data_IF_266342922411
#
_entry.id   IF_266342922411
#
_cell.length_a   1.000
_cell.length_b   1.000
_cell.length_c   1.000
_cell.angle_alpha   90.00
_cell.angle_beta   90.00
_cell.angle_gamma   90.00
#
_symmetry.space_group_name_H-M   'P 1'
#
loop_
_entity.id
_entity.type
_entity.pdbx_description
1 polymer ?
#
# COMPACT_ATOMS: atom_id res chain seq x y z
N UNK A 1 40.51 -13.83 76.75
CA UNK A 1 39.65 -13.01 76.55
C UNK A 1 39.43 -12.81 75.84
N UNK A 2 37.61 -13.32 75.41
CA UNK A 2 36.78 -13.70 74.12
C UNK A 2 37.11 -14.62 73.21
N UNK A 3 36.33 -15.63 73.10
CA UNK A 3 35.74 -15.96 72.09
C UNK A 3 35.24 -15.45 70.80
N UNK A 4 34.98 -16.57 69.83
CA UNK A 4 33.43 -16.47 69.04
C UNK A 4 33.71 -17.62 68.62
N UNK A 5 33.20 -19.24 68.72
CA UNK A 5 31.84 -19.49 67.98
C UNK A 5 31.72 -19.52 66.87
N UNK A 6 31.32 -20.88 66.20
CA UNK A 6 30.83 -21.67 65.09
C UNK A 6 29.51 -21.39 65.61
N UNK A 7 28.90 -20.52 63.98
CA UNK A 7 27.56 -21.03 63.38
C UNK A 7 27.77 -21.15 62.21
N UNK A 8 27.21 -22.82 61.86
CA UNK A 8 27.15 -23.36 60.77
C UNK A 8 25.63 -23.08 59.96
N UNK A 9 25.37 -22.29 59.30
CA UNK A 9 23.69 -21.78 59.28
C UNK A 9 22.91 -22.94 57.35
N UNK A 10 22.75 -23.63 57.92
CA UNK A 10 21.31 -24.55 57.35
C UNK A 10 20.63 -23.39 56.21
N UNK A 11 20.65 -23.45 55.27
CA UNK A 11 19.92 -22.93 54.21
C UNK A 11 19.01 -24.25 53.10
N UNK A 12 17.62 -24.14 53.93
CA UNK A 12 16.90 -25.35 53.47
C UNK A 12 15.75 -24.49 51.97
N UNK A 13 15.43 -24.95 51.31
CA UNK A 13 14.50 -24.47 50.77
C UNK A 13 14.05 -23.15 49.76
N UNK A 14 13.98 -22.93 48.60
CA UNK A 14 12.86 -23.47 48.06
C UNK A 14 13.36 -23.46 46.47
N UNK A 15 12.29 -24.55 45.53
CA UNK A 15 12.89 -25.17 44.15
C UNK A 15 11.12 -24.43 43.94
N UNK A 16 10.98 -23.51 43.43
CA UNK A 16 10.10 -23.35 42.50
C UNK A 16 9.90 -23.80 41.42
N UNK A 17 9.66 -24.70 40.85
CA UNK A 17 8.99 -25.38 39.45
C UNK A 17 8.21 -23.94 38.70
N UNK A 18 8.81 -23.44 37.92
CA UNK A 18 8.25 -23.00 36.63
C UNK A 18 7.82 -23.80 35.26
N UNK A 19 6.87 -24.68 35.84
CA UNK A 19 6.52 -25.53 34.36
C UNK A 19 5.17 -24.88 34.43
N UNK A 20 4.95 -24.69 33.54
CA UNK A 20 3.25 -24.40 32.25
C UNK A 20 2.64 -23.32 32.99
N UNK A 21 2.58 -21.92 31.88
CA UNK A 21 1.31 -21.67 31.05
C UNK A 21 2.22 -20.82 29.78
N UNK A 22 2.48 -21.14 28.73
CA UNK A 22 2.91 -20.56 27.76
C UNK A 22 1.45 -20.51 26.33
N UNK A 23 0.16 -21.03 26.71
CA UNK A 23 -0.87 -21.25 25.96
C UNK A 23 -2.26 -20.31 26.80
N UNK A 24 -2.73 -19.73 26.08
CA UNK A 24 -3.91 -19.06 26.69
C UNK A 24 -3.87 -17.68 27.11
N UNK A 25 -3.24 -16.98 26.25
CA UNK A 25 -3.74 -15.38 26.27
C UNK A 25 -4.20 -15.13 25.20
N UNK A 26 -5.25 -16.18 24.10
CA UNK A 26 -6.10 -15.35 23.03
C UNK A 26 -6.57 -13.84 22.87
N UNK A 27 -5.70 -12.64 23.09
CA UNK A 27 -5.89 -11.46 23.00
C UNK A 27 -7.60 -11.28 22.34
N UNK A 28 -8.33 -10.41 23.19
CA UNK A 28 -9.55 -9.73 22.21
C UNK A 28 -9.02 -9.13 21.01
N UNK A 29 -8.19 -8.56 20.75
CA UNK A 29 -8.10 -7.83 19.48
C UNK A 29 -8.03 -9.42 18.58
N UNK A 30 -6.97 -10.56 18.60
CA UNK A 30 -6.46 -11.73 17.94
C UNK A 30 -8.09 -12.11 17.72
N UNK A 31 -8.96 -12.46 18.44
CA UNK A 31 -10.58 -12.68 17.77
C UNK A 31 -10.79 -11.98 17.01
N UNK A 32 -10.73 -10.47 17.21
CA UNK A 32 -11.50 -9.97 16.06
C UNK A 32 -10.95 -9.68 14.97
N UNK A 33 -9.31 -9.99 14.67
CA UNK A 33 -8.35 -9.84 13.36
C UNK A 33 -8.90 -11.33 13.03
N UNK A 34 -9.61 -12.55 13.51
CA UNK A 34 -10.14 -13.91 12.98
C UNK A 34 -11.48 -13.77 12.39
N UNK A 35 -12.41 -12.58 12.46
CA UNK A 35 -13.73 -12.90 12.00
C UNK A 35 -13.60 -11.94 10.61
N UNK A 36 -12.67 -10.94 10.74
CA UNK A 36 -12.00 -10.19 9.17
C UNK A 36 -12.14 -10.75 8.20
N UNK A 37 -12.21 -10.57 6.92
CA UNK A 37 -12.55 -10.63 5.82
C UNK A 37 -10.45 -10.38 5.46
N UNK A 38 -9.81 -10.67 4.09
CA UNK A 38 -8.49 -10.46 4.19
C UNK A 38 -8.31 -8.42 3.39
N UNK A 39 -9.57 -8.57 3.02
CA UNK A 39 -9.62 -6.93 3.09
C UNK A 39 -10.10 -6.16 3.93
N UNK A 40 -10.69 -6.31 4.60
CA UNK A 40 -10.96 -5.53 6.14
C UNK A 40 -9.63 -5.96 6.62
N UNK A 41 -9.07 -6.80 6.85
CA UNK A 41 -7.65 -7.12 7.49
C UNK A 41 -6.12 -6.18 6.80
N UNK A 42 -6.55 -6.04 5.88
CA UNK A 42 -5.57 -4.95 5.26
C UNK A 42 -5.98 -3.31 5.48
N UNK A 43 -7.59 -3.30 5.36
CA UNK A 43 -7.71 -1.76 5.55
C UNK A 43 -7.07 -1.65 7.17
N UNK A 44 -7.20 -2.75 8.34
CA UNK A 44 -6.95 -2.99 9.72
C UNK A 44 -5.50 -2.37 9.60
N UNK A 45 -4.93 -3.01 8.47
CA UNK A 45 -3.34 -3.01 8.97
C UNK A 45 -2.79 -1.09 8.73
N UNK A 46 -3.18 -0.57 7.53
CA UNK A 46 -3.28 0.54 7.58
C UNK A 46 -3.69 1.34 9.07
N UNK A 47 -4.94 1.58 10.07
CA UNK A 47 -5.71 1.59 10.54
C UNK A 47 -4.54 1.77 11.77
N UNK A 48 -4.18 0.15 12.41
CA UNK A 48 -2.72 -0.13 13.10
C UNK A 48 -1.45 1.09 12.86
N UNK A 49 -1.06 1.34 11.52
CA UNK A 49 -0.01 2.13 11.25
C UNK A 49 -0.45 3.58 11.71
N UNK A 50 -1.49 3.91 11.48
CA UNK A 50 -1.97 5.26 11.69
C UNK A 50 -2.16 5.35 13.21
N UNK A 51 -2.45 4.80 14.22
CA UNK A 51 -2.59 4.68 15.63
C UNK A 51 -0.85 4.62 15.92
N UNK A 52 -0.15 4.02 15.51
CA UNK A 52 0.86 3.39 15.87
C UNK A 52 1.16 1.91 16.55
N UNK A 53 0.38 1.34 16.68
CA UNK A 53 -0.12 -0.17 16.51
C UNK A 53 0.43 -1.32 16.34
N UNK A 54 0.81 -2.28 16.32
CA UNK A 54 1.90 -3.29 15.69
C UNK A 54 0.61 -3.69 14.38
N UNK A 55 1.16 -4.28 13.31
CA UNK A 55 0.96 -4.72 11.87
C UNK A 55 1.45 -6.21 11.71
N UNK A 56 2.00 -6.67 12.84
CA UNK A 56 2.88 -8.31 12.79
C UNK A 56 1.55 -9.55 12.62
N UNK A 57 1.11 -9.42 13.26
CA UNK A 57 -0.31 -10.58 13.40
C UNK A 57 -0.79 -10.32 11.73
N UNK A 58 -1.47 -9.34 11.09
CA UNK A 58 -2.52 -9.15 10.23
C UNK A 58 -1.01 -9.79 8.91
N UNK A 59 0.37 -9.38 9.24
CA UNK A 59 1.33 -9.58 8.37
C UNK A 59 1.51 -11.36 7.90
N UNK A 60 1.49 -11.96 9.19
CA UNK A 60 1.52 -13.09 9.67
C UNK A 60 0.54 -13.76 9.06
N UNK A 61 -0.60 -13.44 9.26
CA UNK A 61 -2.11 -13.85 8.21
C UNK A 61 -2.00 -13.86 6.84
N UNK A 62 -2.24 -12.81 6.18
CA UNK A 62 -1.52 -12.48 4.68
C UNK A 62 -0.43 -13.28 4.33
N UNK A 63 0.30 -13.56 4.94
CA UNK A 63 1.81 -14.29 4.67
C UNK A 63 1.62 -15.64 4.31
N UNK A 64 0.38 -16.31 5.33
CA UNK A 64 0.24 -17.88 5.51
C UNK A 64 -1.05 -18.08 5.06
N UNK A 65 -1.89 -17.42 5.16
CA UNK A 65 -3.00 -18.30 3.54
C UNK A 65 -2.99 -18.70 2.50
N UNK A 66 -3.48 -19.42 2.45
CA UNK A 66 -3.31 -20.30 0.96
C UNK A 66 -4.02 -19.29 -0.04
N UNK A 67 -3.10 -19.17 -1.51
CA UNK A 67 -3.59 -18.77 -2.78
C UNK A 67 -4.95 -18.67 -2.81
N UNK A 68 -5.86 -20.25 -2.77
CA UNK A 68 -6.95 -20.49 -2.91
C UNK A 68 -7.96 -19.54 -2.08
N UNK A 69 -7.58 -20.04 -0.76
CA UNK A 69 -8.69 -19.13 0.06
C UNK A 69 -8.65 -17.52 -0.03
N UNK A 70 -7.76 -16.69 -0.53
CA UNK A 70 -7.26 -15.65 -0.90
C UNK A 70 -7.82 -15.49 -1.34
N UNK A 71 -7.46 -15.95 -2.77
CA UNK A 71 -8.48 -15.71 -3.77
C UNK A 71 -9.93 -16.13 -3.81
N UNK A 72 -10.41 -16.78 -2.86
CA UNK A 72 -11.75 -16.84 -2.94
C UNK A 72 -12.84 -16.05 -1.82
N UNK A 73 -11.59 -15.43 -0.76
CA UNK A 73 -11.97 -14.22 -0.02
C UNK A 73 -12.07 -12.77 -0.99
N UNK A 74 -11.02 -12.45 -1.97
CA UNK A 74 -11.41 -11.71 -2.82
C UNK A 74 -12.24 -11.83 -4.37
N UNK A 75 -13.47 -12.38 -4.05
CA UNK A 75 -14.15 -12.62 -4.68
C UNK A 75 -14.97 -11.71 -5.87
N UNK A 76 -15.45 -10.31 -5.34
CA UNK A 76 -15.58 -9.37 -5.19
C UNK A 76 -14.52 -8.28 -5.92
N UNK A 77 -15.07 -7.20 -6.56
CA UNK A 77 -13.86 -6.13 -7.07
C UNK A 77 -13.89 -4.90 -6.20
N UNK A 78 -14.74 -5.23 -5.24
CA UNK A 78 -14.66 -4.15 -4.02
C UNK A 78 -13.47 -4.38 -3.16
N UNK A 79 -13.31 -6.46 -2.53
CA UNK A 79 -12.27 -6.85 -2.09
C UNK A 79 -11.31 -6.52 -2.59
N UNK A 80 -11.23 -7.01 -4.23
CA UNK A 80 -9.76 -7.15 -4.28
C UNK A 80 -9.03 -5.50 -4.75
N UNK A 81 -9.89 -4.66 -4.78
CA UNK A 81 -8.98 -3.24 -5.29
C UNK A 81 -8.88 -2.93 -3.48
N UNK A 82 -9.88 -2.60 -2.44
CA UNK A 82 -9.30 -2.00 -1.23
C UNK A 82 -8.12 -2.86 -0.67
N UNK A 83 -8.26 -4.54 -0.90
CA UNK A 83 -7.06 -5.71 -0.45
C UNK A 83 -5.55 -4.68 -1.23
N UNK A 84 -5.15 -4.55 -2.43
CA UNK A 84 -4.06 -4.16 -3.18
C UNK A 84 -3.93 -2.71 -2.80
N UNK A 85 -4.74 -2.14 -2.65
CA UNK A 85 -4.02 -0.37 -2.12
C UNK A 85 -3.93 -0.72 -0.70
N UNK A 86 -4.56 -1.12 0.08
CA UNK A 86 -4.49 -1.00 1.08
C UNK A 86 -2.48 -1.95 1.70
N UNK A 87 -2.43 -2.74 0.75
CA UNK A 87 -1.05 -3.84 1.21
C UNK A 87 0.04 -2.96 0.53
N UNK A 88 -0.38 -2.34 -0.46
CA UNK A 88 0.65 -1.63 -1.15
C UNK A 88 1.17 -0.40 -0.49
N UNK A 89 -0.13 0.42 0.40
CA UNK A 89 0.75 1.37 0.85
C UNK A 89 1.10 1.07 2.06
N UNK A 90 0.54 0.06 3.31
CA UNK A 90 0.60 -0.11 4.38
C UNK A 90 2.20 -0.82 3.83
N UNK A 91 2.60 -1.90 3.30
CA UNK A 91 4.08 -2.14 3.46
C UNK A 91 5.09 -1.10 2.86
N UNK A 92 4.74 0.43 1.74
CA UNK A 92 5.37 0.79 1.84
C UNK A 92 6.06 1.72 3.43
N UNK A 93 4.57 2.21 4.02
CA UNK A 93 4.96 2.88 5.25
C UNK A 93 5.92 1.73 5.86
N UNK A 94 5.64 0.57 5.87
CA UNK A 94 5.93 -0.33 7.30
C UNK A 94 7.70 -0.56 6.73
N UNK A 95 7.88 -0.67 6.15
CA UNK A 95 9.81 -0.90 5.43
C UNK A 95 10.13 0.04 5.74
N UNK A 96 9.69 1.37 4.69
CA UNK A 96 10.00 2.77 4.85
C UNK A 96 10.41 3.59 6.21
N UNK A 97 9.37 2.88 7.33
CA UNK A 97 9.34 3.48 8.38
C UNK A 97 10.61 2.97 9.47
N UNK A 98 11.14 0.93 9.18
CA UNK A 98 11.85 0.64 9.51
C UNK A 98 13.15 0.95 9.03
N UNK A 99 13.74 1.15 7.73
CA UNK A 99 14.90 1.41 7.00
C UNK A 99 14.54 2.26 5.76
N UNK A 100 15.04 3.47 6.33
CA UNK A 100 14.11 4.83 5.31
C UNK A 100 15.54 4.74 4.02
N UNK A 101 16.96 4.17 4.17
CA UNK A 101 17.82 4.42 3.43
C UNK A 101 17.35 3.87 2.24
N UNK A 102 16.83 2.32 2.05
CA UNK A 102 15.50 1.65 0.85
C UNK A 102 15.46 2.84 -0.07
N UNK A 103 14.75 3.93 0.16
CA UNK A 103 14.36 4.71 -1.01
C UNK A 103 15.17 5.66 -1.38
N UNK A 104 16.66 5.53 -1.15
CA UNK A 104 17.40 6.03 -1.63
C UNK A 104 17.80 5.41 -3.20
N UNK A 105 17.83 4.31 -3.37
CA UNK A 105 18.26 3.20 -4.25
C UNK A 105 16.83 3.12 -5.32
N UNK A 106 15.55 4.05 -5.57
CA UNK A 106 14.53 3.82 -5.84
C UNK A 106 15.10 3.61 -7.26
N UNK A 107 16.48 4.58 -8.12
CA UNK A 107 16.57 4.91 -9.08
C UNK A 107 17.42 4.10 -9.61
N UNK A 108 18.05 3.18 -9.10
CA UNK A 108 18.42 2.26 -9.40
C UNK A 108 18.52 1.05 -10.59
N UNK A 109 19.47 0.95 -11.54
CA UNK A 109 18.92 0.41 -13.10
C UNK A 109 20.01 -0.42 -12.48
N UNK A 110 20.85 -0.84 -11.81
CA UNK A 110 21.59 -2.29 -12.10
C UNK A 110 21.12 -2.97 -10.67
N UNK A 111 20.49 -3.80 -11.23
CA UNK A 111 20.06 -5.01 -9.57
C UNK A 111 18.19 -4.74 -9.27
N UNK A 112 17.99 -5.05 -8.71
CA UNK A 112 16.80 -4.60 -7.92
C UNK A 112 16.63 -3.83 -7.18
N UNK A 113 15.91 -2.58 -6.76
CA UNK A 113 15.49 -1.37 -6.19
C UNK A 113 14.51 -2.04 -4.95
N UNK A 114 14.02 -0.88 -4.04
CA UNK A 114 13.34 -0.95 -2.88
C UNK A 114 11.64 -1.07 -3.50
N UNK A 115 11.75 -0.46 -4.97
CA UNK A 115 10.23 -1.12 -5.99
C UNK A 115 10.36 -1.99 -6.53
N UNK A 116 11.50 -2.89 -6.86
CA UNK A 116 11.47 -4.15 -7.51
C UNK A 116 11.89 -5.57 -6.93
N UNK A 117 12.51 -5.12 -5.29
CA UNK A 117 12.77 -6.35 -4.48
C UNK A 117 11.74 -6.88 -3.82
N UNK A 118 11.62 -8.40 -4.10
CA UNK A 118 10.33 -8.93 -3.57
C UNK A 118 10.87 -8.79 -1.79
N UNK A 119 10.00 -7.91 -1.39
CA UNK A 119 9.80 -7.82 -0.06
C UNK A 119 8.79 -7.96 1.07
N UNK A 120 7.45 -8.53 0.18
CA UNK A 120 6.07 -8.72 0.64
C UNK A 120 5.56 -10.02 0.55
N UNK A 121 5.36 -10.86 1.53
CA UNK A 121 5.17 -11.92 1.40
C UNK A 121 3.33 -11.87 1.54
N UNK A 122 2.90 -12.47 0.50
CA UNK A 122 0.95 -12.44 0.17
C UNK A 122 0.88 -14.14 0.04
N UNK A 123 0.53 -15.05 0.90
CA UNK A 123 -0.20 -15.93 0.47
C UNK A 123 0.62 -17.21 0.10
N UNK A 124 2.08 -17.06 1.08
CA UNK A 124 3.27 -17.87 0.43
C UNK A 124 3.92 -17.39 -0.71
N UNK A 125 3.83 -16.07 -1.39
CA UNK A 125 4.65 -15.46 -2.32
C UNK A 125 5.30 -14.54 -2.44
N UNK A 126 6.90 -14.05 -2.12
CA UNK A 126 7.30 -13.24 -1.96
C UNK A 126 6.98 -12.02 -3.35
N UNK A 127 6.41 -11.16 -3.35
CA UNK A 127 6.02 -9.84 -4.40
C UNK A 127 6.90 -8.32 -4.25
N UNK A 128 6.99 -7.87 -5.10
CA UNK A 128 7.49 -6.56 -4.75
C UNK A 128 6.57 -5.26 -5.18
N UNK A 129 6.76 -4.27 -4.95
CA UNK A 129 5.65 -3.25 -5.33
C UNK A 129 5.33 -3.21 -6.57
N UNK A 130 6.00 -3.31 -7.46
CA UNK A 130 6.72 -3.18 -9.17
C UNK A 130 4.99 -4.78 -9.42
N UNK A 131 5.78 -5.84 -8.73
CA UNK A 131 4.65 -6.60 -8.83
C UNK A 131 2.95 -6.63 -8.28
N UNK A 132 2.92 -6.05 -7.64
CA UNK A 132 1.48 -5.36 -7.01
C UNK A 132 0.66 -4.30 -7.93
N UNK A 133 2.00 -3.23 -8.12
CA UNK A 133 1.26 -2.08 -8.64
C UNK A 133 1.27 -2.55 -10.32
N UNK A 134 2.42 -3.26 -11.04
CA UNK A 134 1.91 -3.41 -12.21
C UNK A 134 1.48 -4.63 -12.99
N UNK A 135 2.06 -5.78 -12.28
CA UNK A 135 1.45 -7.20 -12.39
C UNK A 135 -0.20 -7.00 -12.01
N UNK A 136 -0.36 -6.81 -10.54
CA UNK A 136 -1.55 -7.39 -10.25
C UNK A 136 -2.89 -5.68 -10.57
N UNK A 137 -2.48 -4.42 -9.90
CA UNK A 137 -3.56 -3.78 -10.15
C UNK A 137 -3.56 -2.93 -11.71
N UNK A 138 -2.27 -2.72 -12.75
CA UNK A 138 -2.15 -2.51 -13.57
C UNK A 138 -2.75 -3.68 -15.15
N UNK A 139 -2.96 -4.60 -14.45
CA UNK A 139 -3.47 -5.95 -15.10
C UNK A 139 -1.66 -6.11 -15.91
N UNK A 140 -0.85 -6.65 -15.50
CA UNK A 140 0.13 -6.93 -16.34
C UNK A 140 0.71 -6.31 -17.13
N UNK A 141 1.00 -4.78 -16.47
CA UNK A 141 1.61 -3.48 -17.70
C UNK A 141 3.04 -3.58 -17.38
N UNK A 142 3.69 -3.44 -18.33
CA UNK A 142 5.34 -3.25 -18.45
C UNK A 142 5.34 -2.01 -17.66
N UNK A 143 6.12 -1.64 -16.60
CA UNK A 143 6.60 -0.38 -16.17
C UNK A 143 7.23 0.61 -17.19
N UNK A 144 8.33 -0.17 -17.65
CA UNK A 144 8.71 1.34 -18.69
C UNK A 144 7.94 1.49 -20.02
N UNK A 145 6.93 1.10 -19.83
CA UNK A 145 5.81 1.08 -21.48
C UNK A 145 4.68 2.47 -21.45
N UNK A 146 5.18 3.13 -19.98
CA UNK A 146 4.17 4.06 -19.93
C UNK A 146 2.10 3.59 -19.75
N UNK A 147 2.17 2.17 -19.51
CA UNK A 147 1.56 1.52 -20.09
C UNK A 147 0.70 1.37 -21.39
N UNK A 148 1.58 1.60 -22.23
CA UNK A 148 1.18 0.95 -23.82
C UNK A 148 1.52 -0.76 -23.81
N UNK A 149 2.07 -1.20 -23.04
CA UNK A 149 2.33 -2.54 -23.70
C UNK A 149 2.15 -3.18 -22.39
N UNK A 150 1.45 -4.45 -22.27
CA UNK A 150 1.19 -5.85 -21.24
C UNK A 150 2.71 -6.86 -21.97
N UNK A 151 2.40 -7.58 -20.43
CA UNK A 151 3.32 -8.68 -20.46
C UNK A 151 2.99 -9.79 -21.00
N UNK A 152 3.15 -10.66 -22.26
CA UNK A 152 2.36 -11.10 -23.17
C UNK A 152 2.51 -12.67 -22.15
N UNK A 153 3.04 -12.55 -21.52
CA UNK A 153 3.50 -14.41 -20.17
C UNK A 153 3.15 -13.96 -18.71
N UNK A 154 2.36 -13.32 -18.32
CA UNK A 154 1.97 -13.27 -16.56
C UNK A 154 1.76 -14.68 -15.84
N UNK A 155 2.82 -14.60 -14.62
CA UNK A 155 3.01 -15.65 -13.97
C UNK A 155 1.60 -15.97 -13.85
N UNK A 156 1.40 -17.50 -13.33
CA UNK A 156 0.27 -17.62 -12.83
C UNK A 156 -0.45 -17.07 -11.72
N UNK A 157 0.48 -16.55 -10.50
CA UNK A 157 -0.09 -15.95 -9.44
C UNK A 157 -0.73 -14.04 -9.81
N UNK A 158 0.36 -13.80 -10.43
CA UNK A 158 -0.23 -12.43 -11.46
C UNK A 158 -1.66 -13.03 -11.93
N UNK A 159 -1.73 -13.76 -13.10
CA UNK A 159 -2.72 -13.75 -13.43
C UNK A 159 -3.86 -14.41 -12.56
N UNK A 160 -4.06 -14.78 -11.09
CA UNK A 160 -5.16 -15.08 -10.43
C UNK A 160 -5.47 -13.71 -9.80
N UNK A 161 -4.66 -13.21 -8.90
CA UNK A 161 -4.74 -12.05 -8.42
C UNK A 161 -4.98 -10.64 -8.83
N UNK A 162 -4.78 -10.46 -10.41
CA UNK A 162 -4.65 -9.24 -11.34
C UNK A 162 -6.15 -8.60 -11.47
N UNK A 163 -6.18 -7.32 -11.05
CA UNK A 163 -7.65 -6.75 -11.72
C UNK A 163 -7.55 -6.99 -13.36
N UNK A 164 -9.32 -6.96 -12.77
CA UNK A 164 -10.34 -7.45 -14.48
C UNK A 164 -9.72 -6.22 -15.56
N UNK A 165 -9.77 -5.11 -15.51
CA UNK A 165 -9.48 -3.83 -15.83
C UNK A 165 -8.39 -2.90 -15.17
N UNK A 166 -7.89 -1.91 -16.21
CA UNK A 166 -6.98 -1.03 -15.65
C UNK A 166 -7.75 0.29 -14.75
N UNK A 167 -8.11 0.77 -13.51
CA UNK A 167 -8.65 1.74 -13.23
C UNK A 167 -7.56 3.16 -12.75
N UNK A 168 -7.74 4.52 -13.46
CA UNK A 168 -6.94 5.56 -13.74
C UNK A 168 -6.47 6.12 -12.60
N UNK A 169 -7.57 6.08 -11.04
CA UNK A 169 -7.86 6.66 -10.37
C UNK A 169 -6.64 5.88 -9.46
N UNK A 170 -6.54 4.60 -9.52
CA UNK A 170 -4.91 4.47 -8.90
C UNK A 170 -4.07 4.96 -8.60
N UNK A 171 -3.56 5.79 -9.63
CA UNK A 171 -2.22 6.38 -9.44
C UNK A 171 -2.72 7.65 -8.82
N UNK A 172 -3.67 8.24 -8.20
CA UNK A 172 -4.08 9.16 -7.13
C UNK A 172 -4.43 8.28 -5.63
N UNK A 173 -4.10 6.90 -5.16
CA UNK A 173 -4.37 6.12 -4.39
C UNK A 173 -3.45 5.11 -4.00
N UNK A 174 -2.31 5.62 -4.04
CA UNK A 174 -1.04 4.25 -4.37
C UNK A 174 0.34 5.35 -3.68
N UNK A 175 0.17 5.53 -2.48
CA UNK A 175 1.80 6.20 -1.80
C UNK A 175 2.42 5.66 -2.07
N UNK A 176 3.67 5.78 -2.87
CA UNK A 176 5.00 5.65 -2.99
C UNK A 176 6.10 6.27 -1.55
N UNK A 177 6.06 6.88 -1.06
CA UNK A 177 6.97 6.92 0.17
C UNK A 177 7.47 8.39 -0.40
N UNK A 178 7.36 9.16 -1.54
CA UNK A 178 7.56 10.81 -1.99
C UNK A 178 6.88 11.43 -1.71
N UNK A 179 6.98 12.61 -1.19
CA UNK A 179 6.42 13.95 -1.05
C UNK A 179 5.38 14.32 -1.82
N UNK A 180 5.47 14.27 -3.04
CA UNK A 180 5.00 14.23 -3.85
C UNK A 180 3.83 13.52 -4.51
N UNK A 181 3.75 12.01 -3.67
CA UNK A 181 2.94 10.94 -3.87
C UNK A 181 1.24 11.54 -3.25
N UNK A 182 0.16 10.76 -3.72
CA UNK A 182 -0.98 11.13 -3.05
C UNK A 182 -1.05 10.55 -1.58
N UNK A 183 -2.56 10.99 -1.15
CA UNK A 183 -2.46 10.59 0.73
C UNK A 183 -2.82 9.36 0.94
N UNK A 184 -2.31 8.79 2.26
CA UNK A 184 -2.28 7.27 2.77
C UNK A 184 -3.81 7.08 2.72
N UNK A 185 -4.66 6.48 2.53
CA UNK A 185 -5.82 6.16 2.92
C UNK A 185 -6.32 4.71 3.41
N UNK A 186 -7.16 4.11 4.17
CA UNK A 186 -7.34 2.97 4.49
C UNK A 186 -8.96 2.64 3.08
N UNK A 187 -8.62 1.55 2.52
CA UNK A 187 -10.08 1.73 1.66
C UNK A 187 -10.55 0.45 2.33
N UNK A 188 -12.01 0.93 2.34
CA UNK A 188 -12.96 -0.76 2.33
C UNK A 188 -13.59 -1.02 1.19
N UNK A 189 -13.63 -2.13 1.41
CA UNK A 189 -13.92 -3.49 0.19
C UNK A 189 -15.59 -2.82 -0.19
N UNK A 190 -16.40 -2.27 0.69
CA UNK A 190 -17.55 -1.72 0.40
C UNK A 190 -17.71 -0.35 -0.75
N UNK A 191 -16.71 0.41 0.05
CA UNK A 191 -16.62 1.96 -0.53
C UNK A 191 -15.30 2.47 -1.00
N UNK A 192 -15.02 1.14 -1.76
CA UNK A 192 -13.43 1.16 -2.22
C UNK A 192 -13.66 2.27 -3.86
N UNK A 193 -14.52 2.07 -4.26
CA UNK A 193 -14.97 3.33 -5.50
C UNK A 193 -15.47 4.13 -5.28
N UNK A 194 -16.14 4.66 -4.03
CA UNK A 194 -16.24 6.14 -3.70
C UNK A 194 -14.99 6.66 -3.25
N UNK A 195 -14.37 6.21 -2.11
CA UNK A 195 -13.12 6.40 -2.02
C UNK A 195 -12.09 6.94 -3.07
N UNK A 196 -11.79 5.86 -3.88
CA UNK A 196 -11.12 6.36 -5.10
C UNK A 196 -11.85 8.04 -5.74
N UNK A 197 -13.05 8.10 -6.03
CA UNK A 197 -13.41 9.10 -6.61
C UNK A 197 -12.92 10.84 -5.60
N UNK A 198 -12.72 9.91 -4.31
CA UNK A 198 -12.75 11.05 -2.77
C UNK A 198 -11.54 11.54 -3.25
N UNK A 199 -10.16 10.29 -3.02
CA UNK A 199 -8.84 11.09 -3.46
C UNK A 199 -8.47 11.28 -4.53
N UNK A 200 -8.89 10.65 -5.83
CA UNK A 200 -8.72 11.39 -6.83
C UNK A 200 -9.00 13.02 -7.00
N UNK A 201 -9.96 13.41 -6.54
CA UNK A 201 -10.57 14.31 -6.42
C UNK A 201 -9.86 15.17 -5.57
N UNK A 202 -9.72 14.74 -4.70
CA UNK A 202 -8.22 15.47 -3.25
C UNK A 202 -7.24 16.01 -4.05
N UNK A 203 -6.62 14.87 -4.96
CA UNK A 203 -5.41 15.48 -5.72
C UNK A 203 -5.21 15.84 -6.68
N UNK A 204 -6.12 15.70 -7.38
CA UNK A 204 -6.30 16.82 -8.53
C UNK A 204 -6.22 18.45 -8.11
N UNK A 205 -7.50 18.39 -7.00
CA UNK A 205 -7.60 19.62 -6.80
C UNK A 205 -6.16 20.13 -6.22
N UNK A 206 -5.70 19.63 -5.22
CA UNK A 206 -4.45 20.02 -4.93
C UNK A 206 -2.86 19.87 -5.80
N UNK A 207 -3.03 19.41 -6.78
CA UNK A 207 -1.79 19.36 -8.02
C UNK A 207 -2.04 19.48 -9.01
N UNK A 208 -3.39 20.38 -9.35
CA UNK A 208 -3.62 20.76 -10.78
C UNK A 208 -3.54 22.35 -10.97
N UNK A 209 -2.84 23.14 -11.40
CA UNK A 209 -2.89 24.96 -11.60
C UNK A 209 -3.71 24.43 -12.94
N UNK A 210 -4.72 26.01 -13.53
CA UNK A 210 -5.72 25.42 -14.49
C UNK A 210 -5.05 27.04 -14.81
N UNK A 211 -4.16 27.72 -15.87
CA UNK A 211 -4.55 28.47 -16.70
C UNK A 211 -5.54 28.93 -17.88
N UNK A 212 -6.23 29.31 -17.49
CA UNK A 212 -7.37 29.72 -18.39
C UNK A 212 -7.31 30.37 -19.91
N UNK A 213 -6.80 31.94 -19.53
CA UNK A 213 -6.30 32.88 -20.57
C UNK A 213 -5.19 32.30 -21.02
N UNK A 214 -4.21 31.26 -21.04
CA UNK A 214 -3.35 30.78 -22.19
C UNK A 214 -4.10 29.23 -22.60
N UNK A 215 -4.87 29.01 -22.19
CA UNK A 215 -5.73 27.30 -22.67
C UNK A 215 -4.37 26.43 -22.11
N UNK A 216 -4.15 26.71 -20.83
CA UNK A 216 -3.37 26.01 -20.42
C UNK A 216 -3.66 25.49 -18.98
N UNK A 217 -2.93 23.55 -19.20
CA UNK A 217 -3.37 23.22 -17.29
C UNK A 217 -1.70 22.17 -17.41
N UNK A 218 -1.38 22.68 -15.85
CA UNK A 218 0.03 22.06 -15.66
C UNK A 218 -0.61 20.88 -14.02
N UNK A 219 -0.76 19.60 -14.63
CA UNK A 219 -0.74 18.50 -13.79
C UNK A 219 0.35 17.76 -13.16
N UNK A 220 -0.02 17.47 -12.07
CA UNK A 220 0.79 16.21 -11.67
C UNK A 220 1.86 15.48 -12.60
N UNK A 221 3.21 15.03 -12.15
CA UNK A 221 3.88 13.97 -12.86
C UNK A 221 3.16 12.34 -13.29
N UNK A 222 2.80 12.04 -13.08
CA UNK A 222 2.12 10.74 -12.59
C UNK A 222 0.95 10.25 -13.76
N UNK A 223 0.15 11.29 -14.46
CA UNK A 223 -0.36 11.40 -15.57
C UNK A 223 0.78 11.32 -16.91
N UNK A 224 2.37 11.39 -16.16
CA UNK A 224 3.53 11.93 -17.70
C UNK A 224 3.29 10.27 -17.49
N UNK A 225 3.80 9.65 -16.33
CA UNK A 225 4.33 8.43 -16.66
C UNK A 225 3.53 7.43 -16.68
N UNK A 226 1.98 7.46 -16.56
CA UNK A 226 1.29 6.55 -16.69
C UNK A 226 0.36 6.71 -17.79
N UNK A 227 0.81 7.83 -18.62
CA UNK A 227 -0.08 8.38 -20.05
C UNK A 227 -1.48 7.80 -20.51
N UNK A 228 -0.72 6.57 -20.43
CA UNK A 228 -1.96 5.08 -21.72
C UNK A 228 -2.47 4.73 -20.70
N UNK A 229 -2.83 4.66 -19.33
CA UNK A 229 -3.48 4.21 -18.43
C UNK A 229 -4.76 5.48 -18.52
N UNK A 230 -4.58 7.02 -18.58
CA UNK A 230 -5.65 7.88 -18.32
C UNK A 230 -5.72 8.29 -20.03
N UNK A 231 -5.65 7.35 -21.12
CA UNK A 231 -6.20 7.61 -22.19
C UNK A 231 -5.56 8.76 -22.81
N UNK A 232 -4.21 8.77 -22.86
CA UNK A 232 -3.42 10.18 -23.46
C UNK A 232 -3.67 11.21 -22.63
N UNK A 233 -3.38 12.71 -23.29
CA UNK A 233 -3.78 13.59 -23.05
C UNK A 233 -5.06 14.26 -22.90
N UNK A 234 -5.63 13.58 -23.96
CA UNK A 234 -6.78 13.87 -23.97
C UNK A 234 -7.66 13.08 -22.94
N UNK A 235 -7.45 12.09 -22.73
CA UNK A 235 -8.29 11.64 -21.49
C UNK A 235 -7.63 11.95 -20.33
N UNK A 236 -6.79 12.23 -19.87
CA UNK A 236 -6.45 13.50 -18.43
C UNK A 236 -7.17 14.61 -18.52
N UNK A 237 -7.19 15.58 -19.78
CA UNK A 237 -7.86 16.51 -19.84
C UNK A 237 -9.57 15.55 -19.02
N UNK A 238 -10.31 14.90 -19.76
CA UNK A 238 -11.42 14.12 -19.84
C UNK A 238 -11.57 14.67 -18.18
N UNK A 239 -10.57 13.72 -17.49
CA UNK A 239 -10.43 13.32 -16.10
C UNK A 239 -10.61 14.42 -15.85
N UNK A 240 -10.13 14.97 -15.75
CA UNK A 240 -10.00 16.77 -14.89
C UNK A 240 -11.51 17.50 -14.95
N UNK A 241 -12.25 17.32 -16.44
CA UNK A 241 -13.75 17.73 -16.43
C UNK A 241 -14.45 17.09 -15.72
N UNK A 242 -14.30 15.11 -15.70
CA UNK A 242 -15.31 14.21 -14.38
C UNK A 242 -14.99 14.67 -13.16
N UNK A 243 -13.94 15.22 -12.76
CA UNK A 243 -14.12 15.80 -11.61
C UNK A 243 -14.17 17.24 -11.30
N UNK A 244 -14.28 17.83 -12.11
CA UNK A 244 -14.62 19.55 -12.07
C UNK A 244 -13.52 20.33 -11.72
N UNK A 245 -12.07 19.87 -12.30
CA UNK A 245 -11.34 20.42 -11.78
C UNK A 245 -10.79 21.64 -12.68
N UNK A 246 -11.55 21.58 -14.16
CA UNK A 246 -11.74 22.57 -15.16
C UNK A 246 -12.99 22.15 -16.06
N UNK A 247 -13.51 23.64 -16.81
CA UNK A 247 -14.65 23.95 -17.19
C UNK A 247 -14.63 22.21 -18.10
N UNK A 248 -15.89 22.26 -18.48
CA UNK A 248 -16.22 21.12 -19.01
C UNK A 248 -16.17 21.25 -20.71
N UNK A 249 -16.23 22.44 -21.19
CA UNK A 249 -16.08 22.97 -22.88
C UNK A 249 -14.84 23.74 -22.84
N UNK A 250 -13.68 23.40 -21.72
CA UNK A 250 -12.08 23.05 -21.76
C UNK A 250 -11.55 22.41 -22.59
N UNK A 251 -10.31 22.51 -23.40
CA UNK A 251 -9.23 22.01 -24.18
C UNK A 251 -8.30 22.41 -24.06
N UNK A 252 -7.76 22.46 -22.64
CA UNK A 252 -6.02 23.18 -22.49
C UNK A 252 -5.26 22.17 -23.26
N UNK A 253 -3.85 22.63 -23.51
CA UNK A 253 -2.78 22.13 -23.49
C UNK A 253 -2.34 21.60 -22.03
N UNK A 254 -1.18 20.05 -22.33
CA UNK A 254 -1.13 19.68 -20.87
C UNK A 254 -0.05 19.73 -20.78
N UNK A 255 0.85 20.32 -19.86
CA UNK A 255 2.14 20.19 -18.80
C UNK A 255 2.27 19.81 -17.63
N UNK A 256 3.26 18.94 -17.44
CA UNK A 256 3.50 18.56 -16.37
C UNK A 256 4.31 18.66 -15.10
N UNK A 257 3.86 19.32 -13.95
CA UNK A 257 4.88 19.61 -12.96
C UNK A 257 6.17 18.23 -12.43
N UNK A 258 7.31 18.81 -11.99
CA UNK A 258 8.24 18.03 -11.44
C UNK A 258 7.87 17.21 -10.22
N UNK A 259 8.64 16.28 -9.95
CA UNK A 259 8.35 14.73 -8.88
C UNK A 259 9.11 15.36 -7.99
N UNK A 260 8.69 15.72 -6.48
CA UNK A 260 9.37 15.66 -5.58
C UNK A 260 9.85 14.33 -5.12
N UNK A 261 11.09 13.59 -5.26
CA UNK A 261 11.19 12.28 -4.56
C UNK A 261 12.05 12.94 -3.29
N UNK A 262 11.48 13.56 -2.54
CA UNK A 262 12.09 13.89 -0.92
C UNK A 262 10.91 12.42 -0.25
N UNK A 263 11.85 12.19 0.86
CA UNK A 263 11.00 10.75 1.58
C UNK A 263 10.14 11.65 2.52
N UNK A 264 8.78 11.31 2.45
CA UNK A 264 7.47 11.48 2.94
C UNK A 264 7.10 10.39 3.67
N UNK A 265 6.67 10.21 4.60
CA UNK A 265 5.93 9.19 5.46
C UNK A 265 4.40 9.75 6.17
N UNK A 266 3.56 9.06 6.42
CA UNK A 266 2.80 8.89 7.66
C UNK A 266 2.16 10.23 6.76
N UNK A 267 1.47 10.49 5.42
CA UNK A 267 0.76 11.56 5.09
C UNK A 267 -0.96 10.99 5.26
N UNK A 268 -1.32 10.65 6.28
CA UNK A 268 -2.50 9.81 6.29
C UNK A 268 -3.94 10.73 5.74
N UNK A 269 -4.75 10.09 5.68
CA UNK A 269 -6.11 11.33 5.45
C UNK A 269 -7.35 10.40 5.83
N UNK A 270 -8.54 11.04 5.96
CA UNK A 270 -9.83 10.00 6.34
C UNK A 270 -10.77 10.82 4.71
N UNK A 271 -11.11 9.65 4.78
CA UNK A 271 -11.75 9.92 3.16
C UNK A 271 -12.97 8.39 3.50
#
# INVERSE_FOLDING_TARGET
MKNILFSVLLMAGVLASVDGQAQDEISADSLNLDAMTYAELSEQMIENLRQGKSTKAIQEKLANVSEKELKESLDSEGERKAFWLNVYNAYVQIILTEDPELFEDRDSVFGYNFFSSPQITIAGKDVSFDDIEHGIIRRSKVKISGGYASNPFPGGYEKKFRWDEVDPRIHFALNCGAAACPYIAAYDPDRVNEQLDITTKQYLEKTTDYYPEENRVVVNKLMSWFRADFGGKSGAVQMLKDYEIVPQDADPSVEFKEYDWTLELGNYKDI
#
